data_IF_722045770050
#
_entry.id   IF_722045770050
#
_cell.length_a   1.000
_cell.length_b   1.000
_cell.length_c   1.000
_cell.angle_alpha   90.00
_cell.angle_beta   90.00
_cell.angle_gamma   90.00
#
_symmetry.space_group_name_H-M   'P 1'
#
loop_
_entity.id
_entity.type
_entity.pdbx_description
1 polymer ?
#
# COMPACT_ATOMS: atom_id res chain seq x y z
N UNK A 1 41.11 -34.23 -44.13
CA UNK A 1 40.63 -33.47 -42.88
C UNK A 1 39.79 -32.79 -43.30
N UNK A 2 38.06 -32.78 -43.02
CA UNK A 2 37.72 -31.51 -43.04
C UNK A 2 36.91 -31.30 -41.99
N UNK A 3 37.22 -29.87 -42.07
CA UNK A 3 36.78 -29.05 -40.79
C UNK A 3 34.91 -29.24 -41.36
N UNK A 4 34.21 -29.81 -40.15
CA UNK A 4 32.79 -29.45 -39.93
C UNK A 4 32.26 -27.87 -40.21
N UNK A 5 31.23 -27.53 -40.12
CA UNK A 5 31.04 -26.06 -40.09
C UNK A 5 30.30 -26.11 -38.54
N UNK A 6 30.86 -25.61 -37.17
CA UNK A 6 30.08 -25.26 -36.34
C UNK A 6 28.71 -24.86 -36.08
N UNK A 7 27.54 -25.62 -36.35
CA UNK A 7 26.47 -25.24 -35.96
C UNK A 7 26.04 -24.50 -34.89
N UNK A 8 25.95 -23.10 -35.28
CA UNK A 8 25.61 -21.61 -34.08
C UNK A 8 23.86 -22.00 -34.59
N UNK A 9 23.41 -22.72 -33.71
CA UNK A 9 22.20 -22.37 -34.07
C UNK A 9 21.52 -21.22 -33.04
N UNK A 10 21.56 -20.11 -33.77
CA UNK A 10 20.55 -18.75 -33.15
C UNK A 10 19.07 -19.57 -32.94
N UNK A 11 18.74 -19.93 -31.49
CA UNK A 11 17.98 -20.12 -30.92
C UNK A 11 16.79 -19.15 -31.12
N UNK A 12 16.17 -19.29 -31.85
CA UNK A 12 15.16 -18.08 -32.30
C UNK A 12 14.04 -18.15 -31.40
N UNK A 13 14.36 -17.60 -30.02
CA UNK A 13 13.77 -17.39 -28.47
C UNK A 13 13.65 -15.73 -28.73
N UNK A 14 12.30 -15.35 -28.69
CA UNK A 14 11.48 -14.61 -28.21
C UNK A 14 12.11 -13.53 -27.28
N UNK A 15 12.37 -12.87 -27.07
CA UNK A 15 12.99 -11.56 -25.62
C UNK A 15 12.16 -12.15 -24.61
N UNK A 16 13.03 -12.02 -23.15
CA UNK A 16 12.08 -12.96 -22.28
C UNK A 16 11.96 -11.66 -21.40
N UNK A 17 10.66 -11.12 -21.10
CA UNK A 17 10.55 -9.43 -19.66
C UNK A 17 10.02 -10.21 -18.56
N UNK A 18 10.74 -9.86 -17.76
CA UNK A 18 9.97 -9.93 -16.58
C UNK A 18 9.11 -8.67 -15.75
N UNK A 19 8.28 -8.82 -15.32
CA UNK A 19 7.87 -7.83 -14.64
C UNK A 19 6.94 -8.76 -13.41
N UNK A 20 7.46 -7.50 -12.54
CA UNK A 20 7.61 -8.10 -10.90
C UNK A 20 6.40 -7.44 -10.46
N UNK A 21 5.53 -7.66 -10.15
CA UNK A 21 4.04 -6.82 -9.32
C UNK A 21 3.07 -5.92 -10.44
N UNK A 22 1.66 -6.82 -9.77
CA UNK A 22 0.22 -6.51 -10.74
C UNK A 22 -0.13 -4.90 -10.71
N UNK A 23 0.28 -4.48 -9.79
CA UNK A 23 -0.34 -3.12 -9.47
C UNK A 23 0.08 -1.93 -11.06
N UNK A 24 -0.44 -0.68 -10.49
CA UNK A 24 -0.45 0.15 -11.69
C UNK A 24 0.68 0.41 -12.76
N UNK A 25 2.04 0.42 -11.63
CA UNK A 25 3.43 -0.01 -12.72
C UNK A 25 3.40 -0.52 -13.67
N UNK A 26 3.51 -1.99 -13.11
CA UNK A 26 3.56 -3.37 -13.83
C UNK A 26 2.42 -3.97 -14.96
N UNK A 27 1.17 -3.23 -14.08
CA UNK A 27 -0.31 -3.56 -15.33
C UNK A 27 0.06 -2.75 -16.40
N UNK A 28 0.33 -1.67 -16.48
CA UNK A 28 0.46 -0.78 -17.53
C UNK A 28 1.56 -0.96 -18.08
N UNK A 29 2.52 -1.41 -18.08
CA UNK A 29 4.04 -1.94 -18.48
C UNK A 29 3.18 -3.27 -19.46
N UNK A 30 2.84 -4.10 -18.78
CA UNK A 30 2.62 -5.13 -19.82
C UNK A 30 1.66 -4.68 -20.49
N UNK A 31 0.58 -4.28 -20.12
CA UNK A 31 -0.25 -3.94 -21.45
C UNK A 31 0.10 -2.71 -22.18
N UNK A 32 1.24 -2.12 -22.25
CA UNK A 32 1.85 -1.53 -23.22
C UNK A 32 2.54 -1.86 -24.18
N UNK A 33 3.10 -3.40 -23.63
CA UNK A 33 4.28 -4.36 -24.40
C UNK A 33 3.04 -5.20 -25.45
N UNK A 34 1.62 -5.38 -25.53
CA UNK A 34 0.81 -6.08 -25.93
C UNK A 34 1.17 -6.72 -27.02
N UNK A 35 1.89 -5.57 -28.22
CA UNK A 35 2.32 -5.89 -29.52
C UNK A 35 3.88 -5.73 -29.80
N UNK A 36 4.36 -6.07 -29.25
CA UNK A 36 5.88 -6.16 -28.77
C UNK A 36 6.38 -7.75 -29.04
N UNK A 37 7.05 -7.65 -29.72
CA UNK A 37 7.56 -9.29 -30.18
C UNK A 37 8.53 -9.57 -28.92
N UNK A 38 8.09 -9.85 -27.67
CA UNK A 38 8.42 -10.20 -26.50
C UNK A 38 7.52 -11.16 -25.97
N UNK A 39 8.15 -12.30 -24.98
CA UNK A 39 7.38 -12.99 -23.95
C UNK A 39 7.25 -12.65 -22.55
N UNK A 40 6.54 -12.37 -21.87
CA UNK A 40 6.45 -11.69 -20.56
C UNK A 40 5.87 -12.71 -19.92
N UNK A 41 6.27 -12.31 -18.48
CA UNK A 41 6.26 -13.26 -17.17
C UNK A 41 5.58 -12.15 -16.20
N UNK A 42 4.30 -12.08 -15.92
CA UNK A 42 4.04 -10.93 -14.60
C UNK A 42 3.95 -12.03 -13.67
N UNK A 43 4.84 -11.72 -12.51
CA UNK A 43 4.79 -12.34 -11.17
C UNK A 43 4.24 -11.67 -10.25
N UNK A 44 3.14 -11.59 -9.31
CA UNK A 44 2.73 -11.30 -8.44
C UNK A 44 2.26 -11.88 -7.25
N UNK A 45 2.21 -11.15 -5.73
CA UNK A 45 2.13 -11.52 -4.96
C UNK A 45 0.24 -11.89 -5.03
N UNK A 46 -0.12 -11.26 -5.34
CA UNK A 46 -2.16 -11.42 -5.59
C UNK A 46 -2.09 -12.05 -6.91
N UNK A 47 -3.49 -12.44 -6.94
CA UNK A 47 -4.09 -12.91 -8.39
C UNK A 47 -5.06 -12.12 -8.94
N UNK A 48 -5.13 -10.60 -8.26
CA UNK A 48 -5.69 -9.60 -8.73
C UNK A 48 -5.14 -8.13 -8.77
N UNK A 49 -5.32 -7.25 -9.78
CA UNK A 49 -4.84 -5.76 -9.47
C UNK A 49 -6.15 -4.89 -8.60
N UNK A 50 -5.42 -4.50 -7.84
CA UNK A 50 -5.52 -3.66 -7.14
C UNK A 50 -5.84 -2.16 -7.17
N UNK A 51 -7.24 -1.82 -7.33
CA UNK A 51 -7.47 -0.37 -7.47
C UNK A 51 -7.54 0.11 -5.86
N UNK A 52 -6.34 0.72 -5.65
CA UNK A 52 -6.32 0.96 -4.47
C UNK A 52 -6.66 2.87 -3.60
N UNK A 53 -6.82 3.53 -5.35
CA UNK A 53 -7.56 5.06 -4.73
C UNK A 53 -8.80 4.19 -3.99
N UNK A 54 -9.52 3.23 -4.17
CA UNK A 54 -11.14 3.50 -3.48
C UNK A 54 -11.08 1.98 -2.50
N UNK A 55 -9.88 1.62 -1.60
CA UNK A 55 -9.64 1.12 -0.46
C UNK A 55 -10.55 1.13 0.34
N UNK A 56 -10.37 2.56 0.79
CA UNK A 56 -10.70 2.90 2.17
C UNK A 56 -12.11 2.83 2.18
N UNK A 57 -13.23 2.71 1.05
CA UNK A 57 -14.34 2.66 0.39
C UNK A 57 -15.28 1.22 0.95
N UNK A 58 -13.91 0.69 0.61
CA UNK A 58 -13.68 -1.35 0.78
C UNK A 58 -14.02 -1.25 2.99
N UNK A 59 -12.77 -0.23 2.99
CA UNK A 59 -12.89 -0.38 4.70
C UNK A 59 -13.93 0.43 5.43
N UNK A 60 -14.53 1.13 5.02
CA UNK A 60 -16.12 1.05 5.58
C UNK A 60 -17.56 0.64 5.11
N UNK A 61 -17.06 -0.30 3.85
CA UNK A 61 -18.30 -0.95 3.71
C UNK A 61 -19.32 -0.37 2.19
N UNK A 62 -18.55 0.63 1.49
CA UNK A 62 -19.71 1.42 0.61
C UNK A 62 -19.28 0.90 -1.00
N UNK A 63 -18.20 0.13 -0.77
CA UNK A 63 -17.71 -0.62 -2.17
C UNK A 63 -17.34 -1.94 -1.21
N UNK A 64 -17.85 -3.20 -2.17
CA UNK A 64 -17.26 -4.49 -2.40
C UNK A 64 -16.01 -4.96 -3.01
N UNK A 65 -15.09 -5.63 -2.28
CA UNK A 65 -14.29 -5.68 -2.58
C UNK A 65 -13.84 -6.13 -4.00
N UNK A 66 -14.38 -7.05 -4.32
CA UNK A 66 -14.34 -7.31 -5.59
C UNK A 66 -14.41 -6.32 -6.74
N UNK A 67 -15.33 -4.96 -6.58
CA UNK A 67 -15.55 -3.80 -7.42
C UNK A 67 -14.21 -3.03 -7.55
N UNK A 68 -13.15 -3.33 -6.49
CA UNK A 68 -11.89 -2.78 -6.78
C UNK A 68 -10.79 -3.92 -7.30
N UNK A 69 -10.82 -4.93 -6.80
CA UNK A 69 -10.00 -6.14 -7.01
C UNK A 69 -10.56 -6.88 -8.55
N UNK A 70 -9.98 -6.83 -9.69
CA UNK A 70 -10.70 -7.94 -10.62
C UNK A 70 -9.21 -8.81 -10.74
N UNK A 71 -9.47 -9.68 -11.16
CA UNK A 71 -8.64 -10.64 -11.58
C UNK A 71 -7.34 -10.25 -12.46
N UNK A 72 -6.48 -10.47 -12.45
CA UNK A 72 -5.32 -10.24 -13.09
C UNK A 72 -5.30 -10.40 -14.61
N UNK A 73 -5.47 -12.07 -14.86
CA UNK A 73 -5.61 -12.89 -15.77
C UNK A 73 -7.20 -12.93 -16.92
N UNK A 74 -7.85 -12.14 -15.73
CA UNK A 74 -9.18 -11.61 -17.14
C UNK A 74 -8.95 -10.91 -17.47
N UNK A 75 -8.18 -9.74 -16.78
CA UNK A 75 -7.47 -8.28 -17.59
C UNK A 75 -6.99 -8.28 -18.93
N UNK A 76 -5.93 -9.08 -18.94
CA UNK A 76 -4.98 -9.79 -19.49
C UNK A 76 -5.48 -10.66 -20.54
N UNK A 77 -6.33 -11.56 -20.56
CA UNK A 77 -7.46 -12.61 -21.03
C UNK A 77 -6.89 -12.46 -23.18
N UNK A 78 -7.03 -11.49 -23.29
CA UNK A 78 -6.65 -11.26 -24.49
C UNK A 78 -5.59 -10.65 -25.32
N UNK A 79 -4.56 -10.52 -24.29
CA UNK A 79 -3.46 -10.40 -24.38
C UNK A 79 -2.34 -11.78 -25.18
N UNK A 80 -1.60 -12.24 -25.50
CA UNK A 80 -1.29 -13.81 -25.82
C UNK A 80 0.69 -13.68 -25.42
N UNK A 81 1.28 -12.71 -25.62
CA UNK A 81 2.53 -12.80 -25.04
C UNK A 81 2.46 -12.69 -23.63
N UNK A 82 1.40 -12.39 -22.89
CA UNK A 82 1.70 -12.65 -21.22
C UNK A 82 1.41 -13.78 -20.25
N UNK A 83 2.48 -14.36 -20.18
CA UNK A 83 2.15 -15.61 -18.95
C UNK A 83 2.13 -14.82 -17.26
N UNK A 84 0.70 -15.15 -16.95
CA UNK A 84 0.68 -14.21 -15.03
C UNK A 84 0.85 -15.15 -14.21
N UNK A 85 2.01 -15.15 -13.40
CA UNK A 85 2.46 -16.29 -12.30
C UNK A 85 1.72 -15.65 -10.95
N UNK A 86 1.21 -16.86 -10.13
CA UNK A 86 1.33 -16.08 -8.81
C UNK A 86 2.94 -16.47 -8.26
N UNK A 87 2.60 -16.00 -7.26
CA UNK A 87 4.41 -16.00 -6.37
C UNK A 87 4.94 -14.44 -5.81
N UNK A 88 5.99 -15.15 -5.03
CA UNK A 88 6.27 -13.58 -4.02
C UNK A 88 8.36 -13.56 -4.22
N UNK A 89 8.18 -12.66 -5.07
CA UNK A 89 9.43 -12.35 -5.91
C UNK A 89 10.49 -12.03 -4.43
N UNK A 90 11.49 -13.08 -4.27
CA UNK A 90 12.63 -12.76 -2.77
C UNK A 90 13.86 -12.44 -2.95
N UNK A 91 14.18 -13.02 -4.25
CA UNK A 91 15.65 -12.49 -4.95
C UNK A 91 15.25 -11.72 -6.40
N UNK A 92 16.36 -11.36 -6.76
CA UNK A 92 17.02 -10.69 -8.53
C UNK A 92 18.50 -11.23 -8.47
N UNK A 93 18.56 -12.09 -9.30
CA UNK A 93 20.13 -12.33 -9.78
C UNK A 93 20.04 -11.42 -10.95
N UNK A 94 20.85 -9.79 -10.55
CA UNK A 94 21.50 -9.08 -12.17
C UNK A 94 22.18 -9.77 -13.22
N UNK A 95 23.02 -10.81 -12.49
CA UNK A 95 24.30 -11.17 -13.28
C UNK A 95 23.85 -12.44 -13.84
N UNK A 96 22.93 -13.65 -13.76
CA UNK A 96 22.77 -14.48 -13.87
C UNK A 96 21.31 -14.21 -14.87
N UNK A 97 20.68 -13.08 -14.85
CA UNK A 97 19.62 -12.68 -15.75
C UNK A 97 18.48 -13.28 -14.99
N UNK A 98 18.51 -13.36 -13.66
CA UNK A 98 16.85 -14.32 -13.34
C UNK A 98 16.03 -13.88 -11.83
N UNK A 99 15.27 -14.38 -11.86
CA UNK A 99 14.34 -13.77 -10.49
C UNK A 99 14.11 -14.63 -9.80
N UNK A 100 14.04 -15.17 -9.12
CA UNK A 100 13.65 -16.04 -8.01
C UNK A 100 12.22 -15.56 -7.13
N UNK A 101 10.93 -16.59 -7.45
CA UNK A 101 10.09 -16.39 -6.72
C UNK A 101 9.05 -17.54 -5.71
N UNK A 102 8.98 -17.54 -4.80
CA UNK A 102 8.21 -18.59 -4.13
C UNK A 102 6.56 -18.84 -4.13
N UNK A 103 6.13 -20.05 -3.83
CA UNK A 103 4.91 -20.35 -3.88
C UNK A 103 4.70 -21.63 -3.65
N UNK A 104 3.60 -21.48 -2.71
CA UNK A 104 3.73 -23.12 -1.20
C UNK A 104 5.11 -23.61 -1.12
N UNK A 105 6.34 -22.59 -0.69
CA UNK A 105 7.37 -23.49 -0.33
C UNK A 105 7.96 -23.98 -1.28
N UNK A 106 7.36 -23.68 -2.68
CA UNK A 106 8.54 -23.92 -4.17
C UNK A 106 9.17 -22.45 -4.77
N UNK A 107 10.72 -22.85 -4.91
CA UNK A 107 11.11 -21.72 -5.59
C UNK A 107 11.04 -21.73 -7.18
N UNK A 108 10.68 -20.78 -7.83
CA UNK A 108 10.78 -20.49 -9.48
C UNK A 108 11.85 -19.58 -9.73
N UNK A 109 12.65 -20.13 -10.64
CA UNK A 109 13.70 -19.46 -11.07
C UNK A 109 12.99 -19.21 -12.52
N UNK A 110 12.75 -17.62 -12.51
CA UNK A 110 12.67 -17.09 -14.19
C UNK A 110 13.63 -15.55 -14.78
N UNK A 111 14.12 -16.56 -16.02
CA UNK A 111 15.01 -15.62 -16.45
C UNK A 111 14.21 -14.80 -17.27
N UNK A 112 15.52 -13.69 -17.50
CA UNK A 112 14.64 -12.72 -18.17
C UNK A 112 16.04 -11.87 -19.52
N UNK A 113 15.68 -10.99 -19.98
CA UNK A 113 16.48 -10.65 -21.01
C UNK A 113 16.14 -9.08 -20.41
N UNK A 114 14.92 -8.92 -20.34
CA UNK A 114 14.93 -7.37 -19.67
C UNK A 114 13.94 -7.63 -18.26
N UNK A 115 13.98 -6.49 -17.02
CA UNK A 115 13.37 -6.47 -15.41
C UNK A 115 12.40 -5.57 -15.95
N UNK A 116 11.40 -5.40 -15.25
CA UNK A 116 10.49 -4.17 -14.62
C UNK A 116 10.22 -4.46 -13.51
N UNK A 117 10.81 -3.72 -12.23
CA UNK A 117 10.38 -4.07 -11.33
C UNK A 117 9.46 -2.92 -10.57
N UNK A 118 8.22 -3.59 -10.20
CA UNK A 118 6.79 -2.51 -9.74
C UNK A 118 6.36 -3.20 -8.80
N UNK A 119 7.20 -3.51 -7.92
CA UNK A 119 6.37 -4.23 -6.41
C UNK A 119 6.24 -3.71 -5.11
N UNK A 120 6.14 -1.89 -5.70
CA UNK A 120 5.63 -0.64 -4.87
C UNK A 120 5.91 -0.72 -3.26
N UNK A 121 5.16 -0.35 -2.60
CA UNK A 121 5.41 -0.23 -1.55
C UNK A 121 4.31 -0.70 -0.39
N UNK A 122 4.96 -1.06 0.69
CA UNK A 122 4.63 -1.48 2.45
C UNK A 122 4.14 0.03 2.94
N UNK A 123 3.41 -0.75 4.16
CA UNK A 123 3.40 -0.13 5.18
C UNK A 123 4.72 0.32 5.88
N UNK A 124 4.65 1.62 6.53
CA UNK A 124 6.14 1.81 7.55
C UNK A 124 5.77 2.45 8.78
N UNK A 125 5.94 1.52 10.18
CA UNK A 125 5.79 1.80 11.15
C UNK A 125 7.08 2.66 11.94
N UNK A 126 7.79 2.55 11.19
CA UNK A 126 8.82 3.25 11.60
C UNK A 126 9.94 2.68 12.63
N UNK A 127 9.99 1.60 12.77
CA UNK A 127 10.76 0.43 13.29
C UNK A 127 9.78 0.05 14.28
N UNK A 128 8.47 0.41 14.40
CA UNK A 128 7.74 0.05 15.48
C UNK A 128 6.87 -0.76 14.98
N UNK A 129 7.73 -1.82 14.65
CA UNK A 129 5.91 -2.62 13.71
C UNK A 129 5.24 -3.76 14.50
N UNK A 130 5.41 -3.52 16.31
CA UNK A 130 4.31 -4.36 16.64
C UNK A 130 2.88 -3.09 17.27
N UNK A 131 3.07 -1.95 16.21
CA UNK A 131 1.73 -1.19 16.25
C UNK A 131 1.10 -1.68 15.37
N UNK A 132 1.42 -2.68 14.39
CA UNK A 132 0.47 -3.38 13.44
C UNK A 132 -0.28 -4.61 13.85
N UNK A 133 -0.42 -4.89 15.18
CA UNK A 133 -1.58 -5.86 15.87
C UNK A 133 -2.62 -4.65 16.05
N UNK A 134 -2.42 -3.31 16.79
CA UNK A 134 -3.42 -2.67 17.45
C UNK A 134 -4.01 -1.34 16.70
N UNK A 135 -3.02 -1.11 15.58
CA UNK A 135 -3.31 -0.08 14.34
C UNK A 135 -2.71 -0.84 12.98
N UNK A 136 -3.52 -1.42 12.49
CA UNK A 136 -3.57 -1.73 11.30
C UNK A 136 -3.59 -1.00 9.91
N UNK A 137 -2.72 -1.24 9.14
CA UNK A 137 -2.56 -0.53 7.85
C UNK A 137 -3.69 -0.55 6.61
N UNK A 138 -3.86 0.12 5.73
CA UNK A 138 -4.54 -0.30 4.21
C UNK A 138 -3.47 0.07 3.25
N UNK A 139 -3.14 -1.07 2.71
CA UNK A 139 -2.31 -1.53 1.86
C UNK A 139 -3.38 -2.48 0.77
N UNK A 140 -3.59 -3.48 1.37
CA UNK A 140 -4.32 -4.85 0.45
C UNK A 140 -5.69 -5.00 0.95
N UNK A 141 -6.56 -5.72 0.08
CA UNK A 141 -7.67 -5.69 0.28
C UNK A 141 -8.09 -6.78 2.03
N UNK A 142 -7.70 -7.16 2.15
CA UNK A 142 -7.63 -7.94 3.43
C UNK A 142 -7.49 -7.12 4.82
N UNK A 143 -6.55 -5.86 4.65
CA UNK A 143 -6.23 -4.95 5.87
C UNK A 143 -7.79 -4.16 5.43
N UNK A 144 -8.04 -3.68 4.33
CA UNK A 144 -9.28 -2.90 4.36
C UNK A 144 -10.38 -3.70 5.18
N UNK A 145 -10.69 -5.04 4.82
CA UNK A 145 -11.68 -5.83 5.53
C UNK A 145 -11.74 -6.08 6.84
N UNK A 146 -10.13 -6.04 7.43
CA UNK A 146 -9.78 -5.96 8.64
C UNK A 146 -10.53 -4.70 9.81
N UNK A 147 -10.05 -3.46 8.89
CA UNK A 147 -10.50 -2.23 9.45
C UNK A 147 -12.24 -2.42 8.84
N UNK A 148 -12.32 -2.96 8.29
CA UNK A 148 -13.92 -2.69 8.34
C UNK A 148 -15.09 -3.24 9.45
N UNK A 149 -13.96 -4.60 9.63
CA UNK A 149 -14.48 -5.20 11.15
C UNK A 149 -14.40 -4.55 12.24
N UNK A 150 -13.32 -4.43 11.91
CA UNK A 150 -12.84 -3.53 13.58
C UNK A 150 -13.83 -2.19 13.73
N UNK A 151 -14.10 -1.40 12.57
CA UNK A 151 -14.85 0.52 12.68
C UNK A 151 -16.30 -0.72 13.05
N UNK A 152 -16.95 -1.36 12.63
CA UNK A 152 -18.19 -1.78 12.51
C UNK A 152 -18.44 -2.29 14.03
N UNK A 153 -17.50 -3.77 14.24
CA UNK A 153 -17.48 -4.19 16.13
C UNK A 153 -17.54 -2.88 16.97
N UNK A 154 -16.70 -1.51 16.27
CA UNK A 154 -17.07 -0.98 17.73
C UNK A 154 -18.08 -0.32 17.61
N UNK A 155 -18.82 0.02 16.86
CA UNK A 155 -20.57 0.67 17.32
C UNK A 155 -21.13 -0.86 17.98
N UNK A 156 -21.04 -1.84 17.52
CA UNK A 156 -21.58 -3.05 17.95
C UNK A 156 -21.34 -2.92 19.56
N UNK A 157 -20.21 -3.44 19.68
CA UNK A 157 -19.29 -3.22 21.07
C UNK A 157 -20.15 -2.24 22.34
N UNK A 158 -20.48 -0.58 21.50
CA UNK A 158 -20.51 0.11 22.28
C UNK A 158 -22.18 0.08 22.24
N UNK A 159 -22.94 -0.21 21.52
CA UNK A 159 -24.62 -1.09 21.57
C UNK A 159 -24.52 -1.88 22.77
N UNK A 160 -23.65 -2.50 23.67
CA UNK A 160 -24.22 -3.11 24.21
C UNK A 160 -23.39 -2.78 25.69
N UNK A 161 -22.79 -2.35 25.46
CA UNK A 161 -21.79 -1.72 26.96
C UNK A 161 -22.78 -0.25 27.70
N UNK A 162 -23.06 -1.26 29.04
CA UNK A 162 -23.48 -0.04 29.75
C UNK A 162 -22.48 0.97 30.58
N UNK A 163 -21.38 0.56 30.29
CA UNK A 163 -20.32 1.57 31.22
C UNK A 163 -20.18 2.53 30.17
N UNK A 164 -20.35 4.27 30.64
CA UNK A 164 -20.13 5.45 29.65
C UNK A 164 -18.83 5.59 29.56
N UNK A 165 -17.91 4.99 30.01
CA UNK A 165 -16.14 5.59 29.77
C UNK A 165 -16.14 4.33 28.39
N UNK A 166 -15.96 2.56 28.76
CA UNK A 166 -15.73 1.70 27.46
C UNK A 166 -16.78 2.50 26.50
N UNK A 167 -17.99 3.19 26.57
CA UNK A 167 -18.65 3.50 25.27
C UNK A 167 -17.80 4.56 24.51
N UNK A 168 -17.55 5.50 25.30
CA UNK A 168 -16.68 6.93 24.35
C UNK A 168 -15.43 6.24 24.23
N UNK A 169 -14.47 5.32 24.29
CA UNK A 169 -13.25 4.52 23.96
C UNK A 169 -14.05 4.16 22.68
N UNK A 170 -15.16 2.66 22.76
CA UNK A 170 -15.10 2.31 21.20
C UNK A 170 -15.80 3.52 20.33
N UNK A 171 -16.19 3.84 20.88
CA UNK A 171 -16.64 5.43 20.13
C UNK A 171 -15.96 6.44 19.71
N UNK A 172 -14.44 6.39 19.69
CA UNK A 172 -13.44 6.80 19.56
C UNK A 172 -12.65 6.40 18.46
N UNK A 173 -12.43 7.16 17.02
CA UNK A 173 -11.47 6.75 16.25
C UNK A 173 -10.48 7.24 15.61
N UNK A 174 -9.16 6.99 16.07
CA UNK A 174 -7.86 7.23 15.69
C UNK A 174 -7.38 7.05 14.47
N UNK A 175 -7.15 8.10 13.39
CA UNK A 175 -6.42 7.76 12.31
C UNK A 175 -5.19 8.60 12.26
N UNK A 176 -3.75 7.69 11.83
CA UNK A 176 -2.64 8.15 12.12
C UNK A 176 -2.03 8.12 10.88
N UNK A 177 -1.71 9.77 10.73
CA UNK A 177 -0.87 9.74 9.01
C UNK A 177 -2.05 10.89 8.43
N UNK A 178 -1.71 12.23 8.33
CA UNK A 178 -2.59 13.36 7.17
C UNK A 178 -2.37 13.25 6.06
N UNK A 179 -1.86 12.03 5.45
CA UNK A 179 -1.27 11.99 4.08
C UNK A 179 -2.73 11.84 3.20
N UNK A 180 -3.15 11.18 1.88
CA UNK A 180 -4.17 11.11 1.37
C UNK A 180 -4.72 10.06 1.98
N UNK A 181 -4.31 8.98 2.54
CA UNK A 181 -5.47 7.88 2.85
C UNK A 181 -5.82 7.70 4.11
N UNK A 182 -4.74 9.01 5.04
CA UNK A 182 -5.56 9.13 6.60
C UNK A 182 -6.77 10.41 6.39
N UNK A 183 -6.58 11.16 5.06
CA UNK A 183 -7.50 12.12 5.06
C UNK A 183 -8.93 11.55 4.49
N UNK A 184 -8.51 10.72 3.41
CA UNK A 184 -10.04 10.09 3.15
C UNK A 184 -10.40 8.68 4.10
N UNK A 185 -9.94 8.18 4.99
CA UNK A 185 -10.43 7.23 5.83
C UNK A 185 -10.95 8.05 7.21
N UNK A 186 -10.63 8.96 7.49
CA UNK A 186 -10.77 10.21 8.83
C UNK A 186 -12.09 10.68 8.32
N UNK A 187 -12.16 10.80 6.84
CA UNK A 187 -13.51 11.55 6.26
C UNK A 187 -14.41 10.52 6.36
N UNK A 188 -14.20 9.40 5.65
CA UNK A 188 -15.33 8.21 5.51
C UNK A 188 -16.00 8.06 6.74
N UNK A 189 -15.14 7.33 8.14
CA UNK A 189 -15.24 7.26 9.03
C UNK A 189 -16.79 8.25 10.05
N UNK A 190 -15.82 9.10 9.82
CA UNK A 190 -17.46 10.40 10.29
C UNK A 190 -18.12 10.38 9.43
N UNK A 191 -18.53 10.40 8.20
CA UNK A 191 -19.62 9.85 6.95
C UNK A 191 -20.31 9.14 7.49
N UNK A 192 -19.32 7.90 7.53
CA UNK A 192 -20.57 6.55 8.28
C UNK A 192 -20.91 6.85 9.42
N UNK A 193 -20.07 7.23 10.42
CA UNK A 193 -21.23 7.61 11.99
C UNK A 193 -22.14 8.36 11.30
N UNK A 194 -21.90 9.69 10.61
CA UNK A 194 -23.12 10.53 10.66
C UNK A 194 -24.45 10.33 10.16
N UNK A 195 -24.15 9.74 8.58
CA UNK A 195 -25.32 9.34 7.84
C UNK A 195 -25.53 8.21 7.63
N UNK A 196 -24.81 7.16 7.68
CA UNK A 196 -24.76 5.77 7.06
C UNK A 196 -25.31 4.96 8.53
N UNK A 197 -25.20 5.07 9.79
CA UNK A 197 -25.34 4.55 11.13
C UNK A 197 -26.27 5.23 11.78
N UNK A 198 -26.70 6.29 11.37
CA UNK A 198 -27.58 7.31 12.39
C UNK A 198 -28.92 6.38 12.32
N UNK A 199 -29.46 6.60 13.59
CA UNK A 199 -30.24 5.31 13.79
C UNK A 199 -30.52 4.46 13.89
N UNK A 200 -29.77 3.54 13.77
CA UNK A 200 -29.58 2.20 13.69
C UNK A 200 -29.22 1.41 14.77
N UNK A 201 -28.57 2.19 15.57
CA UNK A 201 -28.20 1.80 16.92
C UNK A 201 -29.79 2.18 17.79
N UNK A 202 -30.30 1.75 19.22
CA UNK A 202 -31.09 1.54 20.55
C UNK A 202 -30.67 2.55 21.38
N UNK A 203 -29.32 2.24 21.72
CA UNK A 203 -28.65 2.58 22.98
C UNK A 203 -27.69 3.21 22.79
N UNK A 204 -27.16 3.45 21.37
CA UNK A 204 -25.95 4.28 21.27
C UNK A 204 -26.45 5.38 20.17
N UNK A 205 -26.05 6.89 20.00
CA UNK A 205 -25.99 7.13 18.90
C UNK A 205 -24.46 7.62 17.83
N UNK A 206 -24.60 7.29 16.81
CA UNK A 206 -23.66 6.89 16.08
C UNK A 206 -22.79 8.24 15.63
N UNK A 207 -23.98 9.27 15.71
CA UNK A 207 -23.36 10.76 15.08
C UNK A 207 -22.58 11.18 16.49
N UNK A 208 -22.46 10.57 17.93
CA UNK A 208 -21.38 10.93 18.79
C UNK A 208 -20.32 10.66 18.62
N UNK A 209 -19.96 9.70 17.90
CA UNK A 209 -18.62 9.55 17.19
C UNK A 209 -17.52 10.18 17.23
N UNK A 210 -16.24 9.73 17.53
CA UNK A 210 -15.35 11.26 17.95
C UNK A 210 -14.14 10.46 16.98
N UNK A 211 -14.11 11.42 15.53
CA UNK A 211 -12.92 10.82 15.13
C UNK A 211 -11.89 11.81 14.61
N UNK A 212 -10.60 11.50 15.17
CA UNK A 212 -9.48 11.82 15.54
C UNK A 212 -8.47 11.65 14.27
N UNK A 213 -8.20 12.61 13.65
CA UNK A 213 -6.64 12.78 12.88
C UNK A 213 -5.59 13.10 13.07
N UNK A 214 -4.22 12.56 13.41
CA UNK A 214 -3.41 12.60 13.93
C UNK A 214 -1.83 12.78 13.29
N UNK A 215 -0.99 13.50 12.82
CA UNK A 215 -0.10 13.51 11.97
C UNK A 215 1.14 14.46 13.32
N UNK A 216 2.51 13.67 12.86
CA UNK A 216 3.33 14.54 13.06
C UNK A 216 4.14 16.20 12.46
N UNK A 217 3.26 16.18 11.43
CA UNK A 217 3.08 17.33 10.29
C UNK A 217 2.81 18.25 10.97
N UNK A 218 3.23 19.62 10.64
CA UNK A 218 2.30 20.67 10.97
C UNK A 218 1.06 20.95 9.98
N UNK A 219 1.04 20.13 8.62
CA UNK A 219 -0.05 20.46 7.88
C UNK A 219 -1.07 19.15 7.37
N UNK A 220 -2.30 19.15 7.00
CA UNK A 220 -2.94 18.16 6.32
C UNK A 220 -2.23 18.23 5.00
N UNK A 221 -2.42 17.13 4.07
CA UNK A 221 -2.10 16.48 2.51
C UNK A 221 -0.81 17.62 2.30
N UNK A 222 0.54 17.67 3.33
CA UNK A 222 2.00 18.56 3.10
C UNK A 222 2.28 18.72 1.85
N UNK A 223 2.14 17.48 0.79
CA UNK A 223 2.42 16.63 -0.15
C UNK A 223 1.83 17.82 -1.82
N UNK A 224 0.61 18.25 -0.72
CA UNK A 224 -0.64 18.67 -2.00
C UNK A 224 -0.55 20.39 -1.83
N UNK A 225 0.33 20.92 -1.52
CA UNK A 225 0.48 22.20 -0.73
C UNK A 225 -0.38 22.86 -0.03
N UNK A 226 -0.39 24.22 0.52
CA UNK A 226 -1.03 25.25 1.39
C UNK A 226 -2.67 24.82 1.65
N UNK A 227 -2.32 25.77 -0.08
CA UNK A 227 -4.00 25.88 -0.51
C UNK A 227 -5.14 25.00 -0.14
N UNK A 228 -4.31 23.71 -0.86
CA UNK A 228 -5.38 22.23 -1.01
C UNK A 228 -5.05 21.55 0.53
N UNK A 229 -4.48 21.65 1.16
CA UNK A 229 -4.25 21.35 2.35
C UNK A 229 -5.24 22.02 3.60
N UNK A 230 -5.66 23.25 3.61
CA UNK A 230 -6.14 24.36 4.45
C UNK A 230 -7.84 23.94 3.72
N UNK A 231 -8.39 24.05 2.57
CA UNK A 231 -9.35 23.61 2.10
C UNK A 231 -9.80 21.84 2.80
N UNK A 232 -8.85 20.76 2.84
CA UNK A 232 -9.23 19.58 3.23
C UNK A 232 -9.18 19.87 4.45
N UNK A 233 -8.50 20.00 5.30
CA UNK A 233 -8.32 20.48 6.88
C UNK A 233 -10.26 20.77 7.00
N UNK A 234 -10.14 22.29 6.22
CA UNK A 234 -11.66 22.82 6.72
C UNK A 234 -12.70 21.63 6.67
N UNK A 235 -13.14 21.25 5.50
CA UNK A 235 -13.56 20.03 4.97
C UNK A 235 -13.97 18.98 6.40
N UNK A 236 -12.82 18.44 6.88
CA UNK A 236 -12.65 17.67 7.60
C UNK A 236 -13.50 17.99 8.97
N UNK A 237 -13.11 19.21 9.08
CA UNK A 237 -13.47 19.74 10.62
C UNK A 237 -14.72 20.04 10.28
N UNK A 238 -15.20 20.28 9.57
CA UNK A 238 -16.88 20.88 8.64
C UNK A 238 -17.63 19.15 9.26
N UNK A 239 -16.92 18.32 8.95
CA UNK A 239 -17.53 16.95 8.90
C UNK A 239 -17.39 16.16 10.40
N UNK A 240 -16.42 16.74 11.53
CA UNK A 240 -16.93 16.58 12.74
C UNK A 240 -15.33 15.71 12.89
N UNK A 241 -14.41 15.92 11.98
CA UNK A 241 -12.99 15.25 12.37
C UNK A 241 -12.66 16.27 12.62
N UNK A 242 -12.13 15.88 14.37
CA UNK A 242 -10.64 16.60 14.98
C UNK A 242 -9.36 16.43 14.49
N UNK A 243 -8.88 17.49 14.20
CA UNK A 243 -7.35 17.57 13.60
C UNK A 243 -6.68 17.20 14.21
N UNK A 244 -5.62 16.92 14.87
CA UNK A 244 -4.32 17.23 15.81
C UNK A 244 -2.91 16.79 15.06
N UNK A 245 -2.41 18.34 14.58
CA UNK A 245 -1.00 18.51 13.92
C UNK A 245 0.23 18.82 14.83
N UNK A 246 1.32 18.52 14.80
CA UNK A 246 2.58 18.41 15.03
C UNK A 246 2.57 17.30 16.29
N UNK A 247 1.65 16.10 16.25
CA UNK A 247 1.50 15.42 17.21
C UNK A 247 1.99 13.93 16.61
N UNK A 248 3.25 13.53 17.29
CA UNK A 248 3.83 12.04 16.82
C UNK A 248 3.13 11.01 17.96
N UNK A 249 3.02 10.20 17.31
CA UNK A 249 2.43 8.84 17.57
C UNK A 249 3.72 8.12 18.50
N UNK A 250 4.04 8.07 19.90
CA UNK A 250 5.21 7.31 20.44
C UNK A 250 5.04 5.99 20.88
N UNK A 251 3.32 5.28 20.97
CA UNK A 251 3.04 4.09 21.85
C UNK A 251 1.48 3.74 21.08
N UNK A 252 1.61 2.46 20.76
CA UNK A 252 0.10 2.33 20.24
C UNK A 252 -0.11 0.76 21.12
N UNK A 253 -1.37 0.50 21.48
CA UNK A 253 -1.72 -0.74 22.13
C UNK A 253 -3.29 -1.25 22.47
N UNK A 254 -4.00 -2.10 22.91
CA UNK A 254 -5.16 -2.63 22.78
C UNK A 254 -6.28 -1.21 23.36
N UNK A 255 -5.88 -0.03 24.05
CA UNK A 255 -6.33 0.42 24.60
C UNK A 255 -6.62 1.83 24.06
N UNK A 256 -5.37 2.48 23.28
CA UNK A 256 -5.55 3.59 22.74
C UNK A 256 -4.06 3.80 22.09
N UNK A 257 -3.60 5.14 21.91
CA UNK A 257 -2.10 5.61 21.50
C UNK A 257 -2.12 6.49 22.53
N UNK A 258 -0.45 6.65 22.36
CA UNK A 258 0.41 7.64 23.33
C UNK A 258 0.93 8.60 22.11
N UNK A 259 0.59 10.09 22.37
CA UNK A 259 1.23 10.87 21.89
C UNK A 259 2.02 11.94 22.61
N UNK A 260 3.51 12.40 22.04
CA UNK A 260 4.06 13.00 22.34
C UNK A 260 3.92 14.65 21.44
N UNK A 261 3.22 15.95 22.03
CA UNK A 261 3.03 16.71 21.36
C UNK A 261 4.26 18.18 20.95
N UNK A 262 4.23 18.46 20.14
CA UNK A 262 5.17 19.72 19.80
C UNK A 262 5.83 20.09 20.72
N UNK A 263 5.31 20.33 21.78
CA UNK A 263 6.26 21.30 23.16
C UNK A 263 6.59 20.14 23.71
N UNK A 264 6.57 19.13 23.91
CA UNK A 264 7.44 17.92 24.27
C UNK A 264 6.30 16.60 25.50
N UNK A 265 4.65 17.86 25.66
CA UNK A 265 3.83 16.82 26.24
C UNK A 265 3.48 15.47 25.42
N UNK A 266 3.68 14.68 26.52
CA UNK A 266 2.89 13.14 26.39
C UNK A 266 1.84 13.36 27.07
N UNK A 267 0.54 12.49 26.43
CA UNK A 267 -0.52 12.20 26.76
C UNK A 267 -1.03 10.97 25.92
N UNK A 268 -2.62 10.62 26.49
CA UNK A 268 -3.25 9.20 25.74
C UNK A 268 -4.38 9.69 25.17
N UNK A 269 -4.71 9.28 24.32
CA UNK A 269 -6.08 8.79 23.63
C UNK A 269 -6.51 7.51 23.56
N UNK A 270 -8.04 7.35 24.68
CA UNK A 270 -8.28 5.84 24.73
C UNK A 270 -9.11 5.95 23.46
N UNK A 271 -8.75 5.22 22.92
CA UNK A 271 -9.52 4.38 21.08
C UNK A 271 -9.49 3.18 20.75
N UNK A 272 -11.04 2.69 21.23
CA UNK A 272 -10.78 0.80 20.88
C UNK A 272 -10.16 0.63 19.03
N UNK A 273 -10.39 1.98 18.05
CA UNK A 273 -10.75 1.49 16.80
C UNK A 273 -9.46 2.27 16.22
N UNK A 274 -7.92 2.10 15.63
CA UNK A 274 -6.83 2.87 15.17
C UNK A 274 -6.80 2.35 13.93
N UNK A 275 -6.52 3.18 12.55
CA UNK A 275 -5.72 3.33 11.41
C UNK A 275 -4.80 3.78 11.40
N UNK A 276 -3.94 3.01 10.83
CA UNK A 276 -2.45 3.70 10.70
C UNK A 276 -2.10 4.22 9.00
N UNK A 277 -2.22 4.84 8.84
CA UNK A 277 -1.79 5.84 7.52
C UNK A 277 -0.67 6.53 7.22
N UNK A 278 0.33 6.88 8.01
CA UNK A 278 1.55 7.21 8.32
C UNK A 278 2.56 6.12 7.67
N UNK A 279 3.73 6.59 6.96
CA UNK A 279 4.63 5.57 6.63
C UNK A 279 4.41 4.84 5.47
N UNK A 280 5.55 5.13 4.26
CA UNK A 280 5.94 4.06 3.38
C UNK A 280 6.72 3.67 3.42
N UNK A 281 7.09 2.35 2.59
CA UNK A 281 8.38 1.89 2.65
C UNK A 281 8.51 1.16 1.33
N UNK A 282 9.49 1.32 0.33
CA UNK A 282 9.57 0.68 -0.47
C UNK A 282 9.69 -0.68 -0.41
N UNK A 283 9.77 -1.81 -1.79
CA UNK A 283 9.69 -3.48 -1.28
C UNK A 283 11.07 -3.30 -1.02
N UNK A 284 11.47 -4.66 -0.18
CA UNK A 284 12.51 -4.87 0.31
C UNK A 284 13.28 -5.22 -1.48
N UNK A 285 13.43 -5.60 -2.15
CA UNK A 285 13.58 -5.95 -3.65
C UNK A 285 14.73 -4.60 -3.68
N UNK A 286 14.30 -3.30 -3.50
CA UNK A 286 15.23 -2.52 -3.74
C UNK A 286 16.63 -1.70 -2.84
N UNK A 287 16.28 -2.92 -2.07
CA UNK A 287 17.70 -3.09 -0.98
C UNK A 287 18.51 -4.42 -1.39
N UNK A 288 17.57 -5.15 -2.36
CA UNK A 288 18.98 -6.27 -2.81
C UNK A 288 19.48 -5.97 -3.88
N UNK A 289 18.25 -4.72 -5.38
CA UNK A 289 19.30 -4.32 -5.93
C UNK A 289 20.29 -3.59 -5.29
N UNK A 290 20.28 -2.87 -4.71
CA UNK A 290 21.41 -1.83 -3.90
C UNK A 290 22.41 -2.48 -3.82
N UNK A 291 22.82 -3.75 -2.91
CA UNK A 291 23.53 -4.43 -3.06
C UNK A 291 24.81 -4.99 -4.09
N UNK A 292 23.48 -5.18 -5.16
CA UNK A 292 23.91 -6.01 -6.52
C UNK A 292 24.47 -4.98 -7.62
N UNK A 293 24.01 -3.75 -7.23
CA UNK A 293 24.48 -2.99 -8.53
C UNK A 293 25.03 -1.53 -8.10
N UNK A 294 25.50 -1.34 -7.01
CA UNK A 294 25.47 0.24 -6.22
C UNK A 294 24.21 1.10 -6.78
N UNK A 295 23.67 0.68 -6.86
CA UNK A 295 22.29 1.94 -6.88
C UNK A 295 21.70 2.30 -5.90
N UNK A 296 21.62 3.55 -5.49
CA UNK A 296 21.43 4.46 -3.99
C UNK A 296 19.90 4.03 -4.40
N UNK A 297 19.46 3.69 -2.90
CA UNK A 297 17.97 3.98 -2.52
C UNK A 297 18.12 5.00 -1.25
N UNK A 298 16.94 5.96 -1.05
CA UNK A 298 16.24 6.85 -0.57
C UNK A 298 16.20 6.04 0.75
N UNK A 299 15.47 7.33 1.94
CA UNK A 299 15.43 7.01 3.56
C UNK A 299 14.01 5.64 3.27
N UNK A 300 13.38 5.95 2.27
CA UNK A 300 12.01 5.03 2.19
C UNK A 300 12.08 3.91 1.07
N UNK A 301 13.71 3.65 1.06
CA UNK A 301 13.51 2.36 0.57
C UNK A 301 13.69 2.19 -1.46
N UNK A 302 13.27 3.33 -1.69
CA UNK A 302 13.00 3.56 -3.25
C UNK A 302 14.37 3.41 -3.74
N UNK A 303 14.66 3.10 -4.99
CA UNK A 303 15.72 2.82 -5.75
C UNK A 303 15.74 4.19 -6.63
N UNK A 304 16.90 5.22 -6.73
CA UNK A 304 17.25 6.29 -7.54
C UNK A 304 17.34 5.51 -9.16
N UNK A 305 16.70 6.02 -9.72
CA UNK A 305 16.51 5.96 -11.53
C UNK A 305 16.85 6.65 -12.38
N UNK A 306 17.11 6.46 -13.45
CA UNK A 306 17.58 6.85 -14.73
C UNK A 306 16.43 7.65 -15.06
N UNK A 307 16.21 9.01 -15.91
CA UNK A 307 15.56 9.64 -16.49
C UNK A 307 14.33 8.67 -17.59
N UNK A 308 14.77 8.01 -17.34
CA UNK A 308 14.38 6.70 -18.76
C UNK A 308 13.67 5.13 -17.86
N UNK A 309 13.69 5.65 -16.14
CA UNK A 309 13.36 4.46 -15.64
C UNK A 309 14.31 3.19 -15.01
N UNK A 310 15.62 3.17 -15.56
CA UNK A 310 16.59 2.34 -15.97
C UNK A 310 17.40 2.28 -14.54
N UNK A 311 18.00 1.63 -14.16
CA UNK A 311 19.16 1.58 -12.77
C UNK A 311 20.49 1.91 -13.74
N UNK A 312 21.37 2.71 -13.06
CA UNK A 312 22.81 2.73 -13.51
C UNK A 312 23.06 1.08 -14.13
N UNK A 313 23.81 1.46 -14.97
CA UNK A 313 24.80 0.82 -15.35
C UNK A 313 24.19 -1.00 -15.90
N UNK A 314 22.86 -0.77 -15.73
CA UNK A 314 22.07 -1.77 -16.15
C UNK A 314 20.56 -1.28 -17.02
N UNK A 315 21.14 -1.09 -18.73
CA UNK A 315 20.16 -0.64 -19.60
C UNK A 315 18.51 -1.48 -19.45
N UNK A 316 18.77 -2.69 -19.20
CA UNK A 316 17.73 -3.38 -19.58
C UNK A 316 17.20 -3.94 -18.00
N UNK A 317 17.15 -2.64 -16.98
CA UNK A 317 16.34 -3.37 -15.72
C UNK A 317 16.03 -1.47 -15.20
N UNK A 318 14.41 -1.57 -15.10
CA UNK A 318 13.54 -0.76 -14.81
C UNK A 318 13.25 -0.82 -13.54
N UNK A 319 12.82 0.11 -12.55
CA UNK A 319 12.05 0.29 -11.75
C UNK A 319 11.33 1.35 -11.70
N UNK A 320 9.93 1.11 -11.72
CA UNK A 320 8.81 1.61 -12.11
C UNK A 320 7.43 2.02 -10.83
N UNK A 321 7.00 3.29 -10.61
CA UNK A 321 5.72 3.36 -9.29
C UNK A 321 6.48 3.32 -8.35
N UNK A 322 5.93 3.34 -7.24
CA UNK A 322 6.21 3.50 -5.60
C UNK A 322 7.59 3.35 -5.56
N UNK A 323 8.66 2.08 -5.91
CA UNK A 323 9.57 1.91 -5.78
C UNK A 323 10.49 2.81 -6.34
N UNK A 324 10.41 3.82 -6.89
CA UNK A 324 11.10 4.50 -8.09
C UNK A 324 11.18 5.50 -7.33
N UNK A 325 12.68 6.35 -7.44
CA UNK A 325 12.76 7.51 -6.74
C UNK A 325 13.43 8.42 -8.58
N UNK A 326 12.49 9.20 -8.33
CA UNK A 326 13.14 9.97 -10.14
C UNK A 326 12.82 11.41 -9.40
N UNK A 327 14.34 12.28 -10.05
CA UNK A 327 14.85 13.56 -9.72
C UNK A 327 14.09 14.63 -10.30
#
# INVERSE_FOLDING_TARGET
MSAQPEDTAVTDRRHQVVVIGSGFGGLNAVKKLKHADVDIKLIARTTHHLFQPMLYQVATGIVAEGAIAPPTRVILRKQRNVQVLLGDVTHIDLAGKYVESELLGHTYRNPFDSLIIAAGAGQSYFGNDHFAEFAPGMKSVDDALELRGRILSAFEQAERSNDPERRKKLLTFTVVGAGPTGVEMAGQIAELAEYTLKGAFRHIDSTRAKVILLDAAPAVLPQMGEKLGKKAAARLQKMGVEIQLGAMVTDVDRNGITVKDSDGTTRRIESACKVWSAGVSASPLGRDLARQSRVEVDRAGRVKVLPDLSIPGYPNVFVVGDMAAVD
#
